data_IF_427280548682
#
_entry.id   IF_427280548682
#
_cell.length_a   1.000
_cell.length_b   1.000
_cell.length_c   1.000
_cell.angle_alpha   90.00
_cell.angle_beta   90.00
_cell.angle_gamma   90.00
#
_symmetry.space_group_name_H-M   'P 1'
#
loop_
_entity.id
_entity.type
_entity.pdbx_description
1 polymer ?
#
# COMPACT_ATOMS: atom_id res chain seq x y z
N UNK A 1 -42.60 -10.18 -61.56
CA UNK A 1 -41.29 -9.33 -60.93
C UNK A 1 -42.07 -8.67 -59.76
N UNK A 2 -43.35 -8.13 -59.75
CA UNK A 2 -43.70 -7.10 -58.30
C UNK A 2 -43.43 -8.52 -56.95
N UNK A 3 -43.97 -9.91 -57.10
CA UNK A 3 -44.04 -10.65 -55.84
C UNK A 3 -42.60 -10.61 -55.15
N UNK A 4 -41.49 -10.74 -55.76
CA UNK A 4 -40.21 -11.52 -55.37
C UNK A 4 -39.80 -9.90 -54.88
N UNK A 5 -39.98 -8.67 -55.32
CA UNK A 5 -39.69 -7.51 -54.83
C UNK A 5 -40.77 -7.42 -53.15
N UNK A 6 -41.81 -7.83 -52.70
CA UNK A 6 -42.45 -7.85 -52.12
C UNK A 6 -41.88 -8.87 -50.65
N UNK A 7 -41.89 -10.02 -51.41
CA UNK A 7 -41.46 -10.84 -50.48
C UNK A 7 -40.09 -10.32 -49.87
N UNK A 8 -38.98 -9.71 -50.69
CA UNK A 8 -38.05 -9.68 -49.91
C UNK A 8 -37.55 -8.23 -48.98
N UNK A 9 -38.61 -7.26 -49.51
CA UNK A 9 -39.09 -6.41 -48.50
C UNK A 9 -39.34 -6.71 -47.20
N UNK A 10 -40.38 -7.46 -46.74
CA UNK A 10 -41.16 -8.20 -45.56
C UNK A 10 -39.75 -9.42 -45.18
N UNK A 11 -39.34 -9.82 -45.46
CA UNK A 11 -38.08 -10.78 -45.40
C UNK A 11 -37.09 -9.99 -44.38
N UNK A 12 -36.39 -8.56 -45.15
CA UNK A 12 -35.71 -7.31 -44.86
C UNK A 12 -36.17 -7.27 -43.58
N UNK A 13 -37.44 -6.82 -43.45
CA UNK A 13 -38.15 -6.28 -42.32
C UNK A 13 -38.02 -7.03 -41.09
N UNK A 14 -38.53 -8.20 -41.45
CA UNK A 14 -38.41 -9.45 -40.43
C UNK A 14 -37.51 -9.58 -39.66
N UNK A 15 -36.12 -9.60 -40.56
CA UNK A 15 -34.70 -9.70 -40.42
C UNK A 15 -34.23 -8.69 -39.16
N UNK A 16 -34.64 -7.27 -39.57
CA UNK A 16 -34.26 -6.02 -38.63
C UNK A 16 -34.97 -6.49 -37.23
N UNK A 17 -36.26 -6.65 -37.49
CA UNK A 17 -37.18 -6.38 -36.05
C UNK A 17 -36.32 -7.87 -35.42
N UNK A 18 -36.09 -8.92 -36.38
CA UNK A 18 -35.47 -9.96 -35.41
C UNK A 18 -34.15 -9.68 -34.10
N UNK A 19 -33.00 -8.38 -35.44
CA UNK A 19 -32.07 -8.66 -34.77
C UNK A 19 -32.40 -7.46 -33.63
N UNK A 20 -33.18 -6.80 -33.94
CA UNK A 20 -33.60 -5.46 -32.82
C UNK A 20 -34.17 -6.52 -31.47
N UNK A 21 -34.80 -7.51 -31.49
CA UNK A 21 -35.66 -8.17 -30.16
C UNK A 21 -34.33 -9.07 -29.96
N UNK A 22 -33.02 -9.74 -30.72
CA UNK A 22 -31.69 -10.28 -30.40
C UNK A 22 -30.87 -9.63 -29.51
N UNK A 23 -30.69 -8.42 -29.64
CA UNK A 23 -30.90 -7.03 -28.60
C UNK A 23 -30.99 -7.12 -27.07
N UNK A 24 -31.17 -7.98 -26.60
CA UNK A 24 -32.13 -8.66 -25.37
C UNK A 24 -31.44 -8.10 -24.33
N UNK A 25 -29.95 -7.61 -24.00
CA UNK A 25 -28.94 -6.82 -22.86
C UNK A 25 -28.68 -5.61 -23.25
N UNK A 26 -30.21 -4.49 -23.11
CA UNK A 26 -29.96 -3.04 -22.49
C UNK A 26 -28.77 -3.17 -21.91
N UNK A 27 -27.37 -2.17 -22.56
CA UNK A 27 -26.09 -1.84 -21.98
C UNK A 27 -26.49 -1.36 -20.11
N UNK A 28 -25.99 -2.51 -18.88
CA UNK A 28 -26.42 -2.04 -18.06
C UNK A 28 -25.76 -0.44 -17.98
N UNK A 29 -26.86 0.32 -17.22
CA UNK A 29 -26.92 1.08 -16.65
C UNK A 29 -25.84 1.66 -15.65
N UNK A 30 -24.65 2.63 -15.81
CA UNK A 30 -23.26 2.49 -15.61
C UNK A 30 -23.82 3.65 -13.94
N UNK A 31 -24.92 4.11 -14.05
CA UNK A 31 -25.04 4.95 -12.49
C UNK A 31 -26.46 4.42 -12.03
N UNK A 32 -26.41 2.85 -12.02
CA UNK A 32 -27.17 2.00 -11.60
C UNK A 32 -27.20 2.00 -9.76
N UNK A 33 -27.91 2.88 -8.89
CA UNK A 33 -27.49 2.87 -7.38
C UNK A 33 -27.56 1.98 -7.19
N UNK A 34 -27.39 0.27 -7.05
CA UNK A 34 -27.30 -1.10 -6.62
C UNK A 34 -26.21 -0.98 -7.17
N UNK A 35 -24.88 -0.34 -7.79
CA UNK A 35 -23.86 -0.74 -7.91
C UNK A 35 -22.69 0.27 -7.07
N UNK A 36 -23.20 0.95 -6.50
CA UNK A 36 -22.93 1.77 -5.04
C UNK A 36 -21.64 0.96 -4.58
N UNK A 37 -20.17 1.38 -4.29
CA UNK A 37 -19.16 0.63 -3.33
C UNK A 37 -18.41 1.32 -2.91
N UNK A 38 -17.54 1.26 -1.92
CA UNK A 38 -16.58 1.21 -1.81
C UNK A 38 -15.51 0.56 -1.39
N UNK A 39 -14.31 0.71 -1.62
CA UNK A 39 -13.03 -0.04 -1.01
C UNK A 39 -12.25 0.84 -0.82
N UNK A 40 -11.01 0.04 0.02
CA UNK A 40 -9.70 0.68 0.79
C UNK A 40 -8.76 0.45 0.32
N UNK A 41 -7.94 1.53 -0.23
CA UNK A 41 -6.34 1.43 -0.42
C UNK A 41 -5.87 2.14 0.37
N UNK A 42 -3.92 1.66 -0.43
CA UNK A 42 -3.04 2.49 0.08
C UNK A 42 -2.45 2.35 -0.76
N UNK A 43 -2.15 3.77 -0.67
CA UNK A 43 -1.03 4.84 -1.77
C UNK A 43 0.35 5.23 -1.05
N UNK A 44 1.45 3.90 -1.09
CA UNK A 44 2.71 4.32 -0.53
C UNK A 44 3.41 5.53 -1.12
N UNK A 45 5.00 5.93 -0.36
CA UNK A 45 5.71 6.89 -1.04
C UNK A 45 6.32 6.76 -2.17
N UNK A 46 6.12 5.20 -3.03
CA UNK A 46 6.52 5.57 -4.19
C UNK A 46 5.61 5.66 -5.16
N UNK A 47 4.06 5.91 -5.20
CA UNK A 47 3.11 5.69 -5.59
C UNK A 47 2.35 4.74 -5.88
N UNK A 48 2.90 3.55 -5.53
CA UNK A 48 1.94 2.74 -5.89
C UNK A 48 0.82 2.22 -4.91
N UNK A 49 -0.28 1.93 -5.43
CA UNK A 49 -1.43 1.40 -5.04
C UNK A 49 -1.85 0.13 -4.53
N UNK A 50 -2.23 -0.46 -3.33
CA UNK A 50 -2.25 -1.16 -2.88
C UNK A 50 -3.75 -1.41 -2.57
N UNK A 51 -4.11 -3.26 -2.38
CA UNK A 51 -5.71 -3.27 -1.81
C UNK A 51 -6.08 -3.90 -0.50
N UNK A 52 -4.81 -4.59 -0.26
CA UNK A 52 -4.98 -5.55 0.30
C UNK A 52 -4.50 -5.11 1.97
N UNK A 53 -3.05 -4.75 1.92
CA UNK A 53 -2.32 -4.38 2.66
C UNK A 53 -1.22 -4.18 2.96
N UNK A 54 -0.53 -3.13 3.98
CA UNK A 54 0.74 -2.39 3.53
C UNK A 54 1.72 -2.71 4.75
N UNK A 55 2.65 -3.30 4.49
CA UNK A 55 3.84 -3.52 5.44
C UNK A 55 4.84 -2.60 5.04
N UNK A 56 4.95 -1.53 5.94
CA UNK A 56 6.36 -0.17 6.20
C UNK A 56 7.17 -0.52 7.27
N UNK A 57 7.80 0.48 7.46
CA UNK A 57 8.20 1.00 8.54
C UNK A 57 7.70 1.96 9.38
N UNK A 58 7.54 2.39 10.70
CA UNK A 58 7.13 3.39 11.08
C UNK A 58 7.59 4.80 10.95
N UNK A 59 6.65 5.85 11.17
CA UNK A 59 7.54 7.13 11.37
C UNK A 59 7.39 7.81 9.63
N UNK A 60 6.77 6.83 8.40
CA UNK A 60 6.61 7.37 7.39
C UNK A 60 5.26 7.90 7.07
N UNK A 61 5.07 8.83 5.83
CA UNK A 61 3.76 9.29 5.40
C UNK A 61 3.03 8.15 4.71
N UNK A 62 1.64 7.93 4.70
CA UNK A 62 1.32 7.37 3.58
C UNK A 62 -0.25 7.68 3.45
N UNK A 63 -1.11 7.61 2.35
CA UNK A 63 -2.23 7.97 1.62
C UNK A 63 -2.93 6.72 2.26
N UNK A 64 -4.16 6.67 2.64
CA UNK A 64 -5.26 5.48 2.86
C UNK A 64 -6.41 6.19 1.94
N UNK A 65 -7.01 5.78 1.32
CA UNK A 65 -7.54 5.78 0.49
C UNK A 65 -9.17 5.59 0.39
N UNK A 66 -10.19 5.73 0.31
CA UNK A 66 -11.41 5.23 -0.12
C UNK A 66 -12.27 5.46 -1.59
N UNK A 67 -11.57 4.40 -2.27
CA UNK A 67 -11.85 4.08 -3.79
C UNK A 67 -13.85 4.11 -3.58
N UNK A 68 -14.03 5.35 -4.18
CA UNK A 68 -15.80 4.94 -4.24
C UNK A 68 -16.41 4.62 -5.92
N UNK A 69 -17.46 4.20 -5.53
CA UNK A 69 -17.85 3.88 -7.21
C UNK A 69 -19.24 4.72 -6.89
N UNK A 70 -19.42 5.27 -7.44
CA UNK A 70 -21.42 6.20 -7.65
C UNK A 70 -20.69 7.41 -6.48
N UNK A 71 -19.56 7.90 -5.92
CA UNK A 71 -19.37 8.81 -4.93
C UNK A 71 -20.76 9.57 -4.83
N UNK A 72 -21.32 10.07 -5.44
CA UNK A 72 -22.77 10.85 -5.47
C UNK A 72 -23.96 10.33 -4.34
N UNK A 73 -23.86 8.78 -4.38
CA UNK A 73 -24.62 8.15 -3.56
C UNK A 73 -24.64 8.23 -2.38
N UNK A 74 -23.45 8.57 -1.54
CA UNK A 74 -22.29 8.48 -0.24
C UNK A 74 -23.10 10.24 0.49
N UNK A 75 -24.07 9.73 1.57
CA UNK A 75 -23.92 11.03 2.27
C UNK A 75 -22.44 11.53 2.97
N UNK A 76 -21.93 10.53 3.59
CA UNK A 76 -20.52 10.96 4.16
C UNK A 76 -20.01 9.36 4.56
N UNK A 77 -19.19 9.11 4.99
CA UNK A 77 -18.20 7.93 5.21
C UNK A 77 -17.04 8.53 6.80
N UNK A 78 -17.19 7.35 7.70
CA UNK A 78 -16.46 7.52 9.06
C UNK A 78 -15.32 6.79 8.73
N UNK A 79 -14.01 7.32 8.86
CA UNK A 79 -12.92 6.52 8.52
C UNK A 79 -12.39 6.50 9.64
N UNK A 80 -12.20 5.69 9.95
CA UNK A 80 -11.01 5.11 11.91
C UNK A 80 -9.73 4.65 11.51
N UNK A 81 -9.21 4.23 12.41
CA UNK A 81 -7.78 3.85 12.23
C UNK A 81 -7.84 2.90 13.63
N UNK A 82 -7.65 1.90 14.00
CA UNK A 82 -7.70 1.20 15.91
C UNK A 82 -6.20 0.54 15.69
N UNK A 83 -5.82 -0.02 16.88
CA UNK A 83 -4.36 -0.17 17.06
C UNK A 83 -4.63 -0.49 18.46
N UNK A 84 -4.37 -2.11 18.75
CA UNK A 84 -5.16 -3.14 20.29
C UNK A 84 -6.14 -2.85 20.60
N UNK A 85 -7.03 -2.81 19.84
CA UNK A 85 -8.26 -2.71 19.66
C UNK A 85 -9.05 -0.88 20.06
N UNK A 86 -8.11 -0.10 20.81
CA UNK A 86 -8.60 1.45 20.71
C UNK A 86 -8.47 2.08 19.15
N UNK A 87 -9.30 2.73 19.09
CA UNK A 87 -9.59 3.57 17.69
C UNK A 87 -8.47 5.01 18.28
N UNK A 88 -7.93 5.41 17.18
CA UNK A 88 -6.64 5.92 17.40
C UNK A 88 -6.38 7.12 16.29
N UNK A 89 -7.47 6.99 15.85
CA UNK A 89 -7.97 8.30 14.65
C UNK A 89 -9.25 7.69 14.17
N UNK A 90 -10.23 8.97 14.12
CA UNK A 90 -11.43 8.79 13.63
C UNK A 90 -12.12 10.16 13.53
N UNK A 91 -12.12 10.34 12.06
CA UNK A 91 -13.31 11.67 10.95
C UNK A 91 -13.85 11.29 10.01
N UNK A 92 -14.90 12.40 10.05
CA UNK A 92 -15.78 12.27 8.79
C UNK A 92 -15.40 12.59 7.78
N UNK A 93 -15.35 12.04 6.34
CA UNK A 93 -15.09 12.26 5.51
C UNK A 93 -16.29 12.64 4.50
N UNK A 94 -16.76 13.86 3.51
CA UNK A 94 -17.54 14.34 2.93
C UNK A 94 -17.35 14.09 1.11
N UNK A 95 -17.50 12.89 0.07
CA UNK A 95 -17.44 13.25 -0.85
C UNK A 95 -17.97 14.28 -1.50
N UNK A 96 -16.95 15.37 -1.94
CA UNK A 96 -17.55 16.34 -2.67
C UNK A 96 -18.70 15.87 -4.19
N UNK A 97 -19.80 16.55 -4.13
CA UNK A 97 -20.46 15.88 -4.54
C UNK A 97 -20.40 16.75 -5.97
N UNK A 98 -20.88 15.82 -6.99
CA UNK A 98 -20.69 16.26 -8.50
C UNK A 98 -19.37 15.64 -9.01
N UNK A 99 -18.76 14.37 -9.02
CA UNK A 99 -18.02 13.79 -9.28
C UNK A 99 -18.12 14.03 -10.90
N UNK A 100 -17.28 14.07 -11.44
CA UNK A 100 -17.08 13.92 -13.64
C UNK A 100 -17.10 12.78 -13.72
N UNK A 101 -17.49 11.97 -12.84
CA UNK A 101 -16.67 10.25 -13.05
C UNK A 101 -17.86 9.37 -11.88
N UNK A 102 -17.43 8.42 -12.89
CA UNK A 102 -18.49 7.31 -11.89
C UNK A 102 -17.47 6.75 -10.63
N UNK A 103 -16.37 6.83 -10.78
CA UNK A 103 -15.11 6.45 -9.48
C UNK A 103 -14.22 7.81 -9.17
N UNK A 104 -14.04 7.82 -7.85
CA UNK A 104 -13.36 8.83 -7.48
C UNK A 104 -12.66 8.15 -6.11
N UNK A 105 -11.78 8.67 -5.61
CA UNK A 105 -10.88 8.52 -4.35
C UNK A 105 -10.96 9.44 -3.38
N UNK A 106 -11.34 8.91 -1.66
CA UNK A 106 -10.31 10.27 -1.15
C UNK A 106 -9.52 9.92 -0.33
N UNK A 107 -8.66 10.85 -0.10
CA UNK A 107 -6.88 10.49 0.15
C UNK A 107 -6.87 11.34 1.66
N UNK A 108 -6.32 10.55 2.39
CA UNK A 108 -5.98 11.21 3.81
C UNK A 108 -4.88 10.58 3.73
N UNK A 109 -3.91 11.70 4.12
CA UNK A 109 -2.70 11.44 4.74
C UNK A 109 -2.47 11.09 6.50
N UNK A 110 -1.11 10.02 6.49
CA UNK A 110 -1.47 9.39 7.96
C UNK A 110 -0.26 9.00 7.88
N UNK A 111 0.20 8.85 9.51
CA UNK A 111 1.60 8.90 10.04
C UNK A 111 1.55 7.46 11.15
N UNK A 112 1.96 6.75 11.47
CA UNK A 112 1.93 5.93 12.29
C UNK A 112 3.25 5.70 13.30
N UNK A 113 3.62 5.90 14.48
CA UNK A 113 4.36 6.02 14.93
C UNK A 113 5.24 4.67 15.77
N UNK A 114 4.02 3.90 16.44
CA UNK A 114 4.82 2.63 16.92
C UNK A 114 4.23 1.39 15.94
N UNK A 115 5.48 0.23 16.23
CA UNK A 115 5.33 -1.34 15.80
C UNK A 115 4.24 -1.80 16.02
N UNK A 116 3.34 -2.41 15.24
CA UNK A 116 2.59 -3.08 14.83
C UNK A 116 1.50 -3.56 13.99
N UNK A 117 0.04 -3.97 14.19
CA UNK A 117 -0.87 -4.08 12.95
C UNK A 117 -2.17 -3.21 13.63
N UNK A 118 -2.25 -2.02 12.24
CA UNK A 118 -3.41 -1.82 12.21
C UNK A 118 -4.41 -1.32 11.62
N UNK A 119 -6.10 -1.39 12.26
CA UNK A 119 -6.94 -1.85 11.01
C UNK A 119 -7.73 -0.45 10.67
N UNK A 120 -7.40 -0.11 9.38
CA UNK A 120 -8.32 0.84 8.69
C UNK A 120 -9.69 0.71 8.13
N UNK A 121 -11.08 1.44 8.59
CA UNK A 121 -11.90 1.25 8.34
C UNK A 121 -12.51 2.49 7.76
N UNK A 122 -13.16 2.09 6.48
CA UNK A 122 -14.58 2.92 6.04
C UNK A 122 -15.40 2.47 5.99
N UNK A 123 -15.85 3.25 6.87
CA UNK A 123 -18.18 2.85 7.60
C UNK A 123 -18.62 3.83 6.50
N UNK A 124 -19.46 3.25 5.51
CA UNK A 124 -20.09 4.42 4.69
C UNK A 124 -21.57 4.80 5.10
N UNK A 125 -22.19 6.22 5.01
CA UNK A 125 -23.55 5.96 5.29
C UNK A 125 -24.15 6.90 3.79
N UNK A 126 -25.30 6.24 3.76
CA UNK A 126 -25.63 6.90 2.52
C UNK A 126 -27.73 7.06 2.93
N UNK A 127 -28.20 7.58 1.79
CA UNK A 127 -29.90 8.27 2.51
C UNK A 127 -30.33 6.92 1.21
N UNK A 128 -29.71 5.71 0.29
CA UNK A 128 -30.37 5.20 -0.20
C UNK A 128 -30.74 4.18 1.14
N UNK A 129 -32.08 3.35 0.37
CA UNK A 129 -32.31 2.18 1.09
C UNK A 129 -31.47 1.39 1.20
N UNK A 130 -30.25 0.93 1.32
CA UNK A 130 -29.63 0.17 1.20
C UNK A 130 -28.24 -0.36 2.31
N UNK A 131 -27.72 -1.28 2.78
CA UNK A 131 -26.36 -1.53 3.44
C UNK A 131 -25.87 -1.40 2.73
N UNK A 132 -24.74 -0.72 2.82
CA UNK A 132 -23.39 -0.64 2.18
C UNK A 132 -22.06 -1.26 2.88
N UNK A 133 -20.84 -2.00 3.11
CA UNK A 133 -20.79 -3.17 3.25
C UNK A 133 -19.41 -1.80 4.18
N UNK A 134 -18.84 -2.12 4.86
CA UNK A 134 -17.40 -1.00 5.51
C UNK A 134 -16.74 -1.57 4.78
N UNK A 135 -15.63 -0.96 4.09
CA UNK A 135 -14.40 -1.22 3.77
C UNK A 135 -13.62 -1.38 4.59
N UNK A 136 -12.46 -2.42 4.57
CA UNK A 136 -11.53 -2.02 5.70
C UNK A 136 -9.87 -2.78 5.44
N UNK A 137 -8.47 -2.69 5.70
CA UNK A 137 -7.30 -2.55 5.58
C UNK A 137 -6.34 -2.43 6.28
N UNK A 138 -5.47 -3.60 6.34
CA UNK A 138 -4.50 -3.98 7.59
C UNK A 138 -3.24 -3.10 7.04
N UNK A 139 -2.98 -2.14 8.03
CA UNK A 139 -1.47 -2.05 8.12
C UNK A 139 -0.38 -2.10 9.22
N UNK A 140 0.66 -3.54 8.49
CA UNK A 140 1.33 -3.51 9.41
C UNK A 140 2.96 -2.45 9.40
N UNK A 141 3.22 -2.36 10.85
CA UNK A 141 4.39 -1.07 10.89
C UNK A 141 5.19 -1.93 11.79
N UNK A 142 6.45 -1.79 11.13
CA UNK A 142 7.50 -2.23 11.90
C UNK A 142 8.71 -1.34 12.34
N UNK A 143 9.64 -1.27 13.29
CA UNK A 143 10.29 -0.45 13.75
C UNK A 143 11.83 -0.65 12.51
N UNK A 144 11.98 1.21 11.76
CA UNK A 144 13.21 0.68 10.91
C UNK A 144 14.11 0.62 11.56
N UNK A 145 15.18 -0.48 10.81
CA UNK A 145 16.72 -0.91 11.38
C UNK A 145 16.84 0.32 10.92
N UNK A 146 17.23 1.32 11.93
CA UNK A 146 18.24 2.17 12.37
C UNK A 146 19.69 1.57 12.25
N UNK A 147 20.42 1.07 10.53
CA UNK A 147 21.55 0.70 10.58
C UNK A 147 22.25 1.96 10.75
N UNK A 148 23.09 2.08 12.17
CA UNK A 148 23.83 3.19 12.46
C UNK A 148 24.58 3.53 11.26
N UNK A 149 25.20 4.86 11.09
CA UNK A 149 26.20 4.98 10.30
C UNK A 149 27.36 4.07 10.51
N UNK A 150 28.20 3.11 9.91
CA UNK A 150 29.10 1.79 9.65
C UNK A 150 30.24 2.40 10.21
N UNK A 151 31.02 2.36 11.04
CA UNK A 151 32.32 3.26 11.38
C UNK A 151 33.03 2.08 11.09
N UNK A 152 34.51 2.58 11.01
CA UNK A 152 35.57 1.64 10.43
C UNK A 152 36.52 1.14 12.06
N UNK A 153 36.64 0.17 12.37
CA UNK A 153 37.04 -0.36 13.39
C UNK A 153 38.69 0.31 13.68
N UNK A 154 39.26 0.47 14.63
CA UNK A 154 39.96 1.32 15.54
C UNK A 154 41.09 0.19 15.83
N UNK A 155 42.20 -0.29 15.24
CA UNK A 155 43.34 -0.62 15.76
C UNK A 155 44.63 -0.29 16.21
N UNK A 156 45.25 -0.99 17.64
CA UNK A 156 46.29 -0.29 18.30
C UNK A 156 47.35 -1.58 18.15
N UNK A 157 48.64 -1.71 17.90
CA UNK A 157 49.21 -2.51 18.26
C UNK A 157 50.69 -2.29 19.29
N UNK A 158 50.74 -3.18 20.49
CA UNK A 158 52.22 -2.14 21.24
C UNK A 158 52.94 -3.70 21.57
N UNK A 159 54.25 -3.38 21.59
CA UNK A 159 55.38 -4.86 21.73
C UNK A 159 56.45 -4.09 21.48
N UNK A 160 57.35 -5.63 21.41
CA UNK A 160 58.77 -5.38 21.00
C UNK A 160 59.04 -4.97 19.69
N UNK A 161 59.50 -3.43 19.05
CA UNK A 161 60.24 -3.32 17.70
C UNK A 161 61.67 -3.41 17.54
N UNK A 162 62.39 -3.64 18.43
CA UNK A 162 63.93 -4.01 18.44
C UNK A 162 63.96 -5.44 19.68
N UNK A 163 64.51 -6.48 18.53
CA UNK A 163 65.02 -7.89 19.18
C UNK A 163 65.94 -8.16 18.64
N UNK A 164 66.55 -9.42 19.01
CA UNK A 164 67.60 -9.97 18.50
C UNK A 164 67.43 -11.20 18.34
N UNK A 165 67.90 -12.21 17.15
CA UNK A 165 68.23 -13.11 17.01
C UNK A 165 67.78 -14.71 18.32
N UNK A 166 66.76 -14.86 18.31
CA UNK A 166 66.32 -16.32 19.51
C UNK A 166 65.74 -15.79 20.86
N UNK A 167 65.31 -14.28 20.57
CA UNK A 167 64.27 -13.63 21.58
C UNK A 167 62.96 -13.90 21.40
N UNK A 168 62.53 -14.50 22.26
CA UNK A 168 60.75 -14.51 21.95
C UNK A 168 59.89 -13.07 21.89
N UNK A 169 59.12 -12.83 20.69
CA UNK A 169 58.48 -11.28 20.89
C UNK A 169 57.29 -11.29 21.17
N UNK A 170 56.82 -10.55 21.49
CA UNK A 170 55.52 -10.20 21.81
C UNK A 170 54.94 -9.33 21.39
N UNK A 171 53.56 -9.10 20.25
CA UNK A 171 53.19 -8.03 19.62
C UNK A 171 51.33 -8.63 20.82
N UNK A 172 51.07 -7.25 21.34
CA UNK A 172 49.73 -7.18 21.38
C UNK A 172 48.66 -6.31 20.32
N UNK A 173 47.81 -7.11 20.35
CA UNK A 173 47.32 -6.23 19.01
C UNK A 173 45.78 -6.58 19.84
N UNK A 174 45.13 -4.49 19.83
CA UNK A 174 44.17 -4.17 20.02
C UNK A 174 43.12 -3.63 19.69
N UNK A 175 41.76 -4.28 19.30
CA UNK A 175 40.63 -3.97 18.41
C UNK A 175 39.38 -3.23 18.80
N UNK A 176 38.89 -2.56 18.17
CA UNK A 176 37.62 -1.84 19.29
C UNK A 176 36.87 -0.91 17.67
N UNK A 177 35.62 -1.14 17.79
CA UNK A 177 34.55 -1.37 16.70
C UNK A 177 33.41 -0.28 17.73
N UNK A 178 33.22 1.33 17.38
CA UNK A 178 31.88 2.17 17.64
C UNK A 178 30.68 1.16 17.52
N UNK A 179 30.82 -0.01 16.76
CA UNK A 179 29.06 -0.72 16.00
C UNK A 179 29.15 -1.74 16.94
N UNK A 180 27.74 -2.02 16.76
CA UNK A 180 27.17 -2.93 17.80
C UNK A 180 27.11 -4.30 17.02
N UNK A 181 27.34 -5.50 17.67
CA UNK A 181 27.07 -6.81 16.70
C UNK A 181 28.57 -7.06 15.56
N UNK A 182 29.55 -6.33 14.82
CA UNK A 182 30.16 -6.24 14.22
C UNK A 182 31.18 -7.80 15.09
N UNK A 183 31.47 -8.68 14.05
CA UNK A 183 32.88 -9.17 14.13
C UNK A 183 33.96 -8.93 13.42
N UNK A 184 34.94 -8.86 14.66
CA UNK A 184 36.34 -7.71 14.37
C UNK A 184 37.18 -9.52 13.61
N UNK A 185 38.05 -9.30 12.58
CA UNK A 185 38.59 -10.31 11.70
C UNK A 185 39.82 -9.52 12.16
N UNK A 186 41.41 -10.22 12.04
CA UNK A 186 42.55 -9.70 12.32
C UNK A 186 43.37 -10.79 11.47
N UNK A 187 43.97 -10.23 10.56
CA UNK A 187 44.97 -10.72 9.85
C UNK A 187 46.61 -9.98 9.97
N UNK A 188 47.77 -10.99 9.86
CA UNK A 188 48.98 -10.57 10.06
C UNK A 188 49.69 -10.82 9.17
N UNK A 189 50.83 -9.74 8.30
CA UNK A 189 51.26 -10.57 7.59
C UNK A 189 53.01 -10.15 7.86
N UNK A 190 53.65 -10.77 7.16
CA UNK A 190 55.55 -10.38 7.20
C UNK A 190 55.72 -10.18 8.73
N UNK A 191 55.62 -12.08 9.33
CA UNK A 191 55.92 -11.50 10.48
C UNK A 191 57.60 -12.23 10.64
N UNK A 192 58.88 -11.81 11.39
CA UNK A 192 59.96 -11.88 11.22
C UNK A 192 60.43 -13.44 11.52
N UNK A 193 61.37 -14.12 10.57
CA UNK A 193 61.88 -15.77 10.83
C UNK A 193 62.82 -15.42 11.90
#
# INVERSE_FOLDING_TARGET
MSFLKRFTTVLMLLMVTTVSFYCTTLPENPTDPSKTAISAVIKTTDGKILTNSLADTVNKNFLVGAALRLPENFDSIRFSISFKNDTIFDTMLIPSGKALSYNDTLWIEQVLFSPGIYYASFKPYTSLSKNLVPATIDILMVEADIMSENHKPSISVSGDTIFKPGDTCVLSITKTDPDTKQLLTTSVKGKPE
#
